data_IF_191315514554
#
_entry.id   IF_191315514554
#
_cell.length_a   1.000
_cell.length_b   1.000
_cell.length_c   1.000
_cell.angle_alpha   90.00
_cell.angle_beta   90.00
_cell.angle_gamma   90.00
#
_symmetry.space_group_name_H-M   'P 1'
#
loop_
_entity.id
_entity.type
_entity.pdbx_description
1 polymer ?
#
# COMPACT_ATOMS: atom_id res chain seq x y z
N UNK A 1 -0.63 -1.13 9.26
CA UNK A 1 -0.50 -0.93 7.96
C UNK A 1 0.57 0.09 7.89
N UNK A 2 1.83 0.21 7.33
CA UNK A 2 2.81 1.24 6.51
C UNK A 2 1.88 1.94 6.00
N UNK A 3 1.99 3.18 6.82
CA UNK A 3 1.96 4.43 5.98
C UNK A 3 2.94 4.69 4.79
N UNK A 4 2.72 3.54 3.79
CA UNK A 4 4.10 4.03 3.29
C UNK A 4 4.25 5.82 2.67
N UNK A 5 5.70 5.76 1.81
CA UNK A 5 5.60 7.11 0.73
C UNK A 5 4.52 6.78 0.24
N UNK A 6 4.27 8.37 -1.11
CA UNK A 6 3.30 8.79 -1.89
C UNK A 6 4.09 7.57 -3.19
N UNK A 7 3.04 7.00 -3.71
CA UNK A 7 3.40 6.23 -5.04
C UNK A 7 3.12 7.27 -6.14
N UNK A 8 2.34 8.19 -5.89
CA UNK A 8 2.65 8.98 -7.20
C UNK A 8 3.28 10.22 -7.28
N UNK A 9 4.79 10.02 -6.72
CA UNK A 9 5.49 11.32 -6.76
C UNK A 9 5.54 11.44 -8.17
N UNK A 10 5.78 12.31 -9.09
CA UNK A 10 6.13 12.63 -10.61
C UNK A 10 7.57 12.91 -10.24
N UNK A 11 8.20 12.89 -9.29
CA UNK A 11 9.63 13.51 -9.28
C UNK A 11 10.16 12.56 -8.00
N UNK A 12 11.07 12.35 -8.06
CA UNK A 12 11.92 11.48 -7.15
C UNK A 12 12.24 12.05 -6.15
N UNK A 13 12.07 11.59 -4.49
CA UNK A 13 12.42 12.14 -3.24
C UNK A 13 13.88 12.55 -3.26
N UNK A 14 13.71 13.99 -3.26
CA UNK A 14 15.13 15.12 -2.72
C UNK A 14 15.11 15.13 -1.50
N UNK A 15 16.66 14.23 -1.53
CA UNK A 15 17.62 14.31 0.24
C UNK A 15 17.79 13.36 0.51
N UNK A 16 18.70 13.17 1.10
CA UNK A 16 19.06 11.53 2.05
C UNK A 16 17.96 11.17 2.84
N UNK A 17 17.41 11.75 3.51
CA UNK A 17 15.79 11.07 4.28
C UNK A 17 15.08 11.19 3.35
N UNK A 18 14.43 11.19 2.74
CA UNK A 18 13.33 11.31 1.41
C UNK A 18 13.93 9.86 1.13
N UNK A 19 15.28 9.68 0.60
CA UNK A 19 15.25 8.60 -0.33
C UNK A 19 15.29 7.59 0.67
N UNK A 20 15.84 7.53 1.97
CA UNK A 20 16.27 6.82 2.80
C UNK A 20 14.26 5.87 3.43
N UNK A 21 13.35 6.87 3.51
CA UNK A 21 12.41 6.63 3.63
C UNK A 21 11.67 5.47 2.52
N UNK A 22 11.62 6.38 1.45
CA UNK A 22 11.06 5.64 0.24
C UNK A 22 11.62 4.18 0.35
N UNK A 23 13.03 4.32 0.30
CA UNK A 23 14.11 2.96 0.11
C UNK A 23 13.68 1.77 1.27
N UNK A 24 12.92 2.50 2.26
CA UNK A 24 12.59 1.39 3.36
C UNK A 24 11.00 0.95 3.33
N UNK A 25 10.17 1.98 3.03
CA UNK A 25 8.69 1.75 2.44
C UNK A 25 9.05 0.60 1.32
N UNK A 26 9.53 0.89 0.17
CA UNK A 26 9.59 -0.64 -1.06
C UNK A 26 10.19 -1.77 -0.34
N UNK A 27 11.41 -1.89 0.80
CA UNK A 27 11.94 -3.10 1.78
C UNK A 27 10.71 -3.55 2.18
N UNK A 28 9.88 -2.90 2.84
CA UNK A 28 8.98 -3.38 3.55
C UNK A 28 7.46 -3.58 2.75
N UNK A 29 7.54 -3.28 1.68
CA UNK A 29 6.67 -3.63 0.55
C UNK A 29 6.84 -5.37 0.46
N UNK A 30 8.07 -4.86 -0.36
CA UNK A 30 8.99 -6.86 -0.86
C UNK A 30 9.19 -7.76 0.11
N UNK A 31 9.01 -7.38 1.45
CA UNK A 31 9.04 -8.23 2.77
C UNK A 31 7.74 -8.77 3.08
N UNK A 32 6.64 -7.92 2.82
CA UNK A 32 5.49 -8.28 3.34
C UNK A 32 4.84 -9.26 2.05
N UNK A 33 5.19 -8.87 1.05
CA UNK A 33 4.95 -9.96 -0.34
C UNK A 33 5.26 -11.17 0.08
N UNK A 34 6.97 -11.25 0.40
CA UNK A 34 7.49 -12.60 0.32
C UNK A 34 6.66 -13.37 1.82
N UNK A 35 6.30 -12.85 2.57
CA UNK A 35 5.42 -13.47 4.09
C UNK A 35 4.19 -13.97 3.87
N UNK A 36 4.08 -13.12 2.52
CA UNK A 36 2.46 -13.52 2.17
C UNK A 36 2.73 -14.82 1.01
N UNK A 37 3.52 -14.94 0.21
CA UNK A 37 4.16 -15.89 -0.65
C UNK A 37 4.36 -17.30 -0.07
N UNK A 38 5.18 -17.04 1.29
CA UNK A 38 5.91 -18.16 2.04
C UNK A 38 4.34 -18.13 2.96
N UNK A 39 3.37 -17.94 2.82
CA UNK A 39 1.89 -18.21 3.79
C UNK A 39 1.41 -20.07 3.34
N UNK A 40 1.49 -21.09 4.32
CA UNK A 40 0.72 -22.16 4.19
C UNK A 40 -0.47 -22.20 3.34
N UNK A 41 -0.38 -23.43 1.81
CA UNK A 41 -1.16 -23.39 1.18
C UNK A 41 -2.89 -24.01 1.92
N UNK A 42 -2.60 -24.03 3.25
CA UNK A 42 -3.95 -24.28 3.89
C UNK A 42 -4.47 -22.86 4.62
N UNK A 43 -4.28 -22.36 4.99
CA UNK A 43 -4.25 -20.34 5.17
C UNK A 43 -4.99 -19.77 4.30
N UNK A 44 -6.11 -19.69 4.12
CA UNK A 44 -7.18 -18.46 4.20
C UNK A 44 -7.12 -17.39 4.72
N UNK A 45 -6.48 -16.50 2.84
CA UNK A 45 -6.22 -14.95 3.71
C UNK A 45 -6.73 -14.29 2.50
N UNK A 46 -7.03 -13.02 2.82
CA UNK A 46 -7.32 -11.84 2.11
C UNK A 46 -7.03 -10.29 2.49
N UNK A 47 -6.18 -9.77 1.45
CA UNK A 47 -5.47 -8.82 1.44
C UNK A 47 -6.17 -7.36 0.58
N UNK A 48 -6.81 -6.32 1.51
CA UNK A 48 -7.11 -5.42 0.96
C UNK A 48 -6.28 -4.50 0.57
N UNK A 49 -6.70 -4.36 -0.97
CA UNK A 49 -5.56 -3.44 -1.58
C UNK A 49 -4.79 -2.07 -0.93
N UNK A 50 -3.68 -1.40 -0.85
CA UNK A 50 -3.28 -0.02 -0.51
C UNK A 50 -4.13 0.88 -1.10
N UNK A 51 -4.29 1.84 -0.59
CA UNK A 51 -4.66 3.41 -1.26
C UNK A 51 -3.86 3.56 -2.44
N UNK A 52 -4.30 3.86 -3.36
CA UNK A 52 -3.54 3.77 -4.84
C UNK A 52 -4.49 4.91 -5.64
N UNK A 53 -3.59 6.22 -6.25
CA UNK A 53 -2.26 6.80 -5.60
C UNK A 53 -2.41 7.44 -4.10
N UNK A 54 -1.73 7.23 -3.31
CA UNK A 54 -1.22 7.87 -2.09
C UNK A 54 -0.47 8.83 -2.95
N UNK A 55 -0.73 10.11 -1.77
CA UNK A 55 -0.30 11.77 -2.38
C UNK A 55 0.12 12.36 -1.44
N UNK A 56 1.24 12.68 -1.30
CA UNK A 56 1.29 14.11 -0.26
C UNK A 56 3.10 13.32 0.85
N UNK A 57 3.79 13.55 0.95
CA UNK A 57 5.15 12.96 2.24
C UNK A 57 4.19 12.34 3.42
N UNK A 58 4.92 11.36 3.88
CA UNK A 58 4.63 10.13 4.71
C UNK A 58 4.32 10.92 5.99
N UNK A 59 5.06 12.05 5.85
CA UNK A 59 5.15 13.09 7.19
C UNK A 59 4.22 14.35 7.41
N UNK A 60 3.50 14.06 5.99
CA UNK A 60 2.49 15.25 5.71
C UNK A 60 1.07 14.48 6.65
N UNK A 61 1.14 15.13 7.99
CA UNK A 61 0.10 14.98 8.84
C UNK A 61 -1.27 15.78 8.78
N UNK A 62 -0.89 16.77 7.80
CA UNK A 62 -2.38 17.77 7.21
C UNK A 62 -3.77 17.18 6.64
N UNK A 63 -3.13 16.09 5.96
CA UNK A 63 -3.88 15.28 5.02
C UNK A 63 -4.43 14.15 5.31
N UNK A 64 -4.20 13.45 6.56
CA UNK A 64 -4.89 12.24 7.61
C UNK A 64 -6.19 11.73 7.45
N UNK A 65 -6.77 12.95 7.66
CA UNK A 65 -8.64 12.87 7.72
C UNK A 65 -8.69 12.23 6.19
N UNK A 66 -7.87 12.99 4.94
CA UNK A 66 -8.51 12.96 3.70
C UNK A 66 -8.10 11.40 3.35
N UNK A 67 -6.98 10.59 3.93
CA UNK A 67 -6.66 9.30 3.69
C UNK A 67 -6.91 8.54 4.54
N UNK A 68 -7.48 9.08 5.54
CA UNK A 68 -8.68 8.13 6.20
C UNK A 68 -10.05 7.53 5.47
N UNK A 69 -10.75 8.76 5.13
CA UNK A 69 -11.95 8.84 4.37
C UNK A 69 -11.43 8.20 2.95
N UNK A 70 -10.39 8.34 2.07
CA UNK A 70 -10.57 6.86 1.18
C UNK A 70 -10.25 5.78 1.52
N UNK A 71 -9.40 5.48 2.51
CA UNK A 71 -8.90 4.14 3.09
C UNK A 71 -10.38 3.23 3.24
N UNK A 72 -11.52 4.03 4.30
CA UNK A 72 -12.99 3.61 4.65
C UNK A 72 -13.51 3.44 3.01
N UNK A 73 -13.66 4.31 2.13
CA UNK A 73 -14.12 4.22 0.96
C UNK A 73 -13.49 3.13 -0.30
N UNK A 74 -12.45 2.95 -0.42
CA UNK A 74 -11.94 2.07 -0.69
C UNK A 74 -12.24 0.62 -0.04
N UNK A 75 -12.18 0.24 1.01
CA UNK A 75 -12.35 -0.66 1.28
C UNK A 75 -13.91 -1.39 1.28
N UNK A 76 -14.81 -0.49 1.58
CA UNK A 76 -16.05 -0.80 1.16
C UNK A 76 -16.52 -0.85 0.03
N UNK A 77 -15.68 -0.58 -1.44
CA UNK A 77 -16.05 -0.97 -2.70
C UNK A 77 -15.30 -2.38 -2.39
N UNK A 78 -14.24 -2.52 -2.61
CA UNK A 78 -13.65 -3.84 -2.48
C UNK A 78 -14.41 -4.51 -1.84
N UNK A 79 -14.92 -4.52 -0.49
CA UNK A 79 -16.00 -5.64 -0.12
C UNK A 79 -17.15 -5.81 -0.94
N UNK A 80 -17.63 -4.83 -1.52
CA UNK A 80 -19.02 -4.68 -2.34
C UNK A 80 -18.64 -5.10 -3.52
N UNK A 81 -17.49 -5.86 -4.01
CA UNK A 81 -16.80 -5.71 -5.38
C UNK A 81 -16.31 -7.67 -5.23
N UNK A 82 -16.74 -8.44 -4.02
CA UNK A 82 -16.74 -10.38 -3.64
C UNK A 82 -15.19 -10.00 -2.89
N UNK A 83 -14.27 -9.15 -2.90
CA UNK A 83 -12.99 -8.60 -2.26
C UNK A 83 -12.87 -9.96 -1.27
N UNK A 84 -13.73 -10.57 -0.53
CA UNK A 84 -13.54 -11.72 0.34
C UNK A 84 -13.73 -13.26 -0.35
N UNK A 85 -13.67 -13.03 -2.26
CA UNK A 85 -13.47 -14.32 -2.94
C UNK A 85 -12.35 -14.35 -3.21
N UNK A 86 -11.79 -12.91 -3.36
CA UNK A 86 -10.82 -13.02 -4.21
C UNK A 86 -9.43 -13.07 -3.08
N UNK A 87 -9.03 -14.40 -3.36
CA UNK A 87 -7.85 -14.39 -2.15
C UNK A 87 -6.57 -14.27 -3.46
N UNK A 88 -5.40 -13.97 -2.61
CA UNK A 88 -4.06 -13.28 -3.18
C UNK A 88 -3.67 -11.94 -2.60
N UNK A 89 -2.24 -11.88 -3.20
CA UNK A 89 -1.84 -10.34 -3.00
C UNK A 89 -2.07 -9.46 -4.21
N UNK A 90 -2.85 -8.23 -4.06
CA UNK A 90 -3.09 -6.86 -4.59
C UNK A 90 -1.86 -7.06 -5.50
N UNK A 91 -2.28 -6.57 -6.80
CA UNK A 91 -1.16 -5.76 -7.64
C UNK A 91 -0.41 -4.75 -7.11
N UNK A 92 -1.13 -3.66 -6.73
CA UNK A 92 -0.73 -2.77 -5.83
C UNK A 92 0.14 -2.79 -4.80
N UNK A 93 0.44 -3.96 -4.12
CA UNK A 93 1.32 -4.67 -3.70
C UNK A 93 2.60 -4.52 -4.06
N UNK A 94 2.85 -5.00 -5.72
CA UNK A 94 3.51 -5.29 -6.39
C UNK A 94 4.10 -3.88 -6.94
N UNK A 95 5.43 -4.31 -7.37
CA UNK A 95 6.10 -3.07 -7.81
C UNK A 95 5.49 -2.75 -9.51
N UNK A 96 4.66 -1.54 -9.91
CA UNK A 96 3.97 -1.09 -10.20
C UNK A 96 4.88 0.15 -11.32
N UNK A 97 4.18 0.94 -12.10
CA UNK A 97 4.39 2.25 -13.07
C UNK A 97 3.18 2.54 -13.06
N UNK A 98 3.25 4.24 -12.41
CA UNK A 98 1.81 5.28 -12.50
C UNK A 98 2.41 5.90 -14.17
#
# INVERSE_FOLDING_TARGET
MPTGYACATQTPPVGAVANALHALTLLIARQLVSDLEDLAPDIEYFVVPPLCPLVGSPYDFSRTSDHIERGIRSTEAWLAQDGLRKAGIPHEMRPHSH
#
